data_IF_861355435210
#
_entry.id   IF_861355435210
#
_cell.length_a   1.000
_cell.length_b   1.000
_cell.length_c   1.000
_cell.angle_alpha   90.00
_cell.angle_beta   90.00
_cell.angle_gamma   90.00
#
_symmetry.space_group_name_H-M   'P 1'
#
loop_
_entity.id
_entity.type
_entity.pdbx_description
1 polymer ?
#
# COMPACT_ATOMS: atom_id res chain seq x y z
N UNK A 1 2.85 -11.30 -3.10
CA UNK A 1 2.33 -9.84 -2.00
C UNK A 1 0.55 -10.76 -1.62
N UNK A 2 0.27 -10.74 -0.68
CA UNK A 2 -0.67 -11.76 0.04
C UNK A 2 -1.84 -10.40 0.06
N UNK A 3 -2.45 -10.61 -1.06
CA UNK A 3 -3.70 -9.48 -1.39
C UNK A 3 -5.03 -10.46 -0.63
N UNK A 4 -5.00 -11.68 -0.26
CA UNK A 4 -5.93 -12.47 -0.74
C UNK A 4 -7.04 -12.91 0.97
N UNK A 5 -6.30 -11.73 1.73
CA UNK A 5 -7.22 -11.04 2.73
C UNK A 5 -8.44 -10.29 2.58
N UNK A 6 -9.44 -11.50 3.35
CA UNK A 6 -10.85 -11.27 3.14
C UNK A 6 -10.97 -9.49 3.12
N UNK A 7 -10.87 -9.14 4.21
CA UNK A 7 -10.40 -7.72 4.50
C UNK A 7 -9.76 -6.66 3.06
N UNK A 8 -8.79 -7.04 3.00
CA UNK A 8 -7.70 -6.47 1.88
C UNK A 8 -8.83 -6.37 0.89
N UNK A 9 -9.64 -7.57 0.27
CA UNK A 9 -10.16 -7.56 -1.06
C UNK A 9 -11.46 -6.87 -0.93
N UNK A 10 -12.21 -6.90 0.02
CA UNK A 10 -13.65 -5.90 0.40
C UNK A 10 -13.19 -4.29 0.44
N UNK A 11 -11.93 -3.99 0.88
CA UNK A 11 -12.04 -2.65 0.41
C UNK A 11 -11.80 -2.35 -0.59
N UNK A 12 -10.39 -3.01 -1.50
CA UNK A 12 -10.03 -3.11 -3.27
C UNK A 12 -11.81 -3.06 -4.02
N UNK A 13 -12.35 -3.93 -3.63
CA UNK A 13 -13.78 -4.00 -4.01
C UNK A 13 -14.48 -2.72 -4.87
N UNK A 14 -14.44 -1.95 -3.61
CA UNK A 14 -14.81 -0.43 -3.31
C UNK A 14 -14.11 0.58 -3.88
N UNK A 15 -12.90 0.17 -4.68
CA UNK A 15 -11.74 1.11 -5.48
C UNK A 15 -12.59 1.30 -6.96
N UNK A 16 -12.98 2.83 -7.45
CA UNK A 16 -13.27 2.49 -9.37
C UNK A 16 -12.67 2.20 -10.16
N UNK A 17 -11.17 1.92 -9.72
CA UNK A 17 -10.81 1.10 -10.68
C UNK A 17 -9.58 -0.17 -10.05
N UNK A 18 -10.37 -1.09 -9.80
CA UNK A 18 -9.36 -1.97 -8.73
C UNK A 18 -8.81 -2.92 -9.44
N UNK A 19 -8.64 -2.78 -10.49
CA UNK A 19 -8.01 -3.86 -11.49
C UNK A 19 -6.40 -3.10 -11.69
N UNK A 20 -6.42 -2.17 -11.68
CA UNK A 20 -5.31 -1.34 -12.28
C UNK A 20 -4.46 -0.80 -10.68
N UNK A 21 -4.97 -0.86 -9.61
CA UNK A 21 -4.74 -1.01 -8.03
C UNK A 21 -3.98 -1.91 -7.79
N UNK A 22 -4.67 -3.26 -7.95
CA UNK A 22 -4.20 -4.53 -7.29
C UNK A 22 -2.90 -4.94 -9.03
N UNK A 23 -2.70 -4.36 -10.37
CA UNK A 23 -1.69 -4.88 -11.05
C UNK A 23 -0.86 -3.93 -10.37
N UNK A 24 -0.65 -2.47 -10.09
CA UNK A 24 0.56 -1.57 -9.19
C UNK A 24 0.89 -1.97 -7.91
N UNK A 25 -0.14 -2.52 -7.12
CA UNK A 25 0.43 -3.42 -5.93
C UNK A 25 1.06 -4.21 -6.12
N UNK A 26 1.05 -5.51 -7.23
CA UNK A 26 2.01 -6.30 -7.40
C UNK A 26 2.88 -5.95 -8.35
N UNK A 27 3.29 -5.02 -9.17
CA UNK A 27 4.57 -4.17 -9.13
C UNK A 27 5.36 -3.62 -8.28
N UNK A 28 4.74 -3.01 -7.13
CA UNK A 28 5.41 -2.32 -6.49
C UNK A 28 5.78 -3.88 -5.30
N UNK A 29 5.34 -4.73 -4.84
CA UNK A 29 5.51 -6.17 -4.65
C UNK A 29 7.06 -6.36 -5.21
N UNK A 30 7.08 -6.78 -6.40
CA UNK A 30 8.22 -7.23 -7.20
C UNK A 30 9.46 -6.71 -7.07
N UNK A 31 8.96 -4.70 -6.64
CA UNK A 31 10.55 -4.15 -6.63
C UNK A 31 10.87 -4.13 -5.04
N UNK A 32 9.45 -4.10 -4.27
CA UNK A 32 10.21 -3.88 -2.66
C UNK A 32 9.17 -4.86 -2.06
N UNK A 33 9.80 -6.07 -1.74
CA UNK A 33 9.40 -7.53 -1.40
C UNK A 33 9.11 -7.21 0.00
N UNK A 34 9.54 -6.13 1.38
CA UNK A 34 9.15 -5.82 2.39
C UNK A 34 8.04 -4.54 2.16
N UNK A 35 7.78 -4.07 1.15
CA UNK A 35 6.11 -3.72 1.13
C UNK A 35 5.00 -4.15 1.40
N UNK A 36 4.26 -4.27 2.43
CA UNK A 36 3.04 -5.30 2.76
C UNK A 36 1.93 -3.97 3.22
N UNK A 37 0.79 -4.51 2.33
CA UNK A 37 -0.52 -4.35 1.87
C UNK A 37 -1.29 -4.10 3.39
N UNK A 38 -1.61 -3.38 4.21
CA UNK A 38 -2.76 -3.09 5.09
C UNK A 38 -4.02 -2.45 4.83
N UNK A 39 -4.87 -2.23 6.33
CA UNK A 39 -6.10 -1.72 5.77
C UNK A 39 -6.14 -0.66 6.98
N UNK A 40 -6.53 0.51 6.87
CA UNK A 40 -6.41 1.71 7.81
C UNK A 40 -7.56 2.62 7.38
N UNK A 41 -8.11 3.08 9.09
CA UNK A 41 -8.97 4.33 8.79
C UNK A 41 -8.43 5.79 8.33
N UNK A 42 -8.44 6.09 7.42
CA UNK A 42 -7.83 7.85 6.71
C UNK A 42 -8.98 8.67 7.30
N UNK A 43 -8.49 9.64 7.69
CA UNK A 43 -8.97 10.72 7.99
C UNK A 43 -8.94 11.81 6.82
N UNK A 44 -9.90 12.37 5.94
CA UNK A 44 -9.60 13.23 5.17
C UNK A 44 -9.79 14.75 5.90
N UNK A 45 -9.07 16.12 5.00
CA UNK A 45 -9.34 17.28 5.49
C UNK A 45 -10.87 18.03 5.58
N UNK A 46 -11.76 17.18 4.93
CA UNK A 46 -13.17 17.70 5.55
C UNK A 46 -13.45 17.07 7.06
N UNK A 47 -12.66 16.26 7.38
CA UNK A 47 -12.76 15.09 8.78
C UNK A 47 -14.01 13.83 8.73
N UNK A 48 -13.64 14.21 7.54
CA UNK A 48 -14.62 12.49 6.74
C UNK A 48 -13.69 11.27 6.79
N UNK A 49 -14.36 10.07 7.28
CA UNK A 49 -13.21 9.02 7.75
C UNK A 49 -13.78 7.98 6.93
N UNK A 50 -12.40 6.92 5.95
CA UNK A 50 -12.94 6.09 5.08
C UNK A 50 -11.93 4.68 5.50
N UNK A 51 -11.95 3.78 5.28
CA UNK A 51 -11.49 2.83 5.30
C UNK A 51 -10.19 2.12 3.88
N UNK A 52 -9.37 2.53 3.91
CA UNK A 52 -8.53 2.85 2.31
C UNK A 52 -7.54 1.56 2.85
N UNK A 53 -6.70 1.32 1.39
CA UNK A 53 -5.61 0.14 1.57
C UNK A 53 -4.27 1.58 1.88
N UNK A 54 -3.40 0.97 2.91
CA UNK A 54 -1.94 1.57 2.89
C UNK A 54 -1.37 0.42 3.03
N UNK A 55 0.00 1.08 2.28
CA UNK A 55 1.58 0.31 1.83
C UNK A 55 2.13 0.86 3.32
N UNK A 56 2.88 -0.50 4.32
CA UNK A 56 3.47 -0.47 4.98
C UNK A 56 4.91 -1.07 4.95
N UNK A 57 5.79 -0.50 4.93
CA UNK A 57 7.17 -0.86 4.53
C UNK A 57 8.50 -0.09 4.72
N UNK A 58 9.63 -0.19 4.09
CA UNK A 58 10.83 0.83 4.60
C UNK A 58 11.13 0.33 2.78
N UNK A 59 11.47 1.59 2.12
CA UNK A 59 12.40 1.67 1.09
C UNK A 59 14.13 2.31 1.11
N UNK A 60 14.78 1.54 0.28
CA UNK A 60 16.29 1.73 0.25
C UNK A 60 16.01 2.94 -0.51
N UNK A 61 16.87 4.04 0.03
CA UNK A 61 17.06 5.56 -0.43
C UNK A 61 18.79 5.73 -0.12
N UNK A 62 19.24 5.94 -1.26
CA UNK A 62 20.82 6.12 -1.54
C UNK A 62 21.33 7.20 -1.17
N UNK A 63 22.14 7.44 -0.28
CA UNK A 63 22.17 8.98 0.18
C UNK A 63 23.64 9.53 0.87
N UNK A 64 24.54 9.70 -0.23
CA UNK A 64 26.10 10.28 0.30
C UNK A 64 26.54 8.91 0.30
N UNK A 65 26.61 8.25 -0.66
CA UNK A 65 27.20 6.80 -0.98
C UNK A 65 26.42 5.78 0.11
N UNK A 66 25.58 5.91 0.85
CA UNK A 66 24.70 4.82 1.78
C UNK A 66 23.92 4.61 1.25
N UNK A 67 22.98 3.28 1.95
CA UNK A 67 21.54 2.98 1.46
C UNK A 67 21.08 2.65 3.17
N UNK A 68 20.28 4.26 3.12
CA UNK A 68 19.15 3.99 4.16
C UNK A 68 17.59 3.34 3.95
N UNK A 69 17.44 3.19 4.82
CA UNK A 69 15.69 1.87 5.18
C UNK A 69 14.88 3.31 5.30
N UNK A 70 13.99 4.04 4.50
CA UNK A 70 13.22 4.63 5.20
C UNK A 70 11.89 4.32 5.60
N UNK A 71 11.15 4.40 6.28
CA UNK A 71 9.87 3.85 6.88
C UNK A 71 8.71 5.09 6.23
#
# INVERSE_FOLDING_TARGET
>A
MDLKSEKIQRILSKYKFHDVAVEELQKIHRLFPEMRPSTATYTFTDSTQKDLLKLTGVIPVKYKGRSYNIP
#
